data_IF_878669752291
#
_entry.id   IF_878669752291
#
_cell.length_a   1.000
_cell.length_b   1.000
_cell.length_c   1.000
_cell.angle_alpha   90.00
_cell.angle_beta   90.00
_cell.angle_gamma   90.00
#
_symmetry.space_group_name_H-M   'P 1'
#
loop_
_entity.id
_entity.type
_entity.pdbx_description
1 polymer ?
#
# COMPACT_ATOMS: atom_id res chain seq x y z
N UNK A 1 29.35 -11.32 0.10
CA UNK A 1 28.47 -12.57 -0.80
C UNK A 1 27.64 -11.88 -2.17
N UNK A 2 27.89 -12.07 -2.73
CA UNK A 2 27.75 -11.19 -3.80
C UNK A 2 25.66 -11.83 -4.00
N UNK A 3 25.12 -12.29 -3.32
CA UNK A 3 23.80 -12.84 -3.09
C UNK A 3 22.94 -12.01 -1.74
N UNK A 4 23.89 -11.04 -0.99
CA UNK A 4 23.21 -10.05 -0.06
C UNK A 4 23.15 -8.76 -0.40
N UNK A 5 22.24 -8.40 -1.65
CA UNK A 5 21.71 -7.57 -1.59
C UNK A 5 19.70 -7.87 -1.85
N UNK A 6 19.64 -6.17 -0.84
CA UNK A 6 18.01 -6.52 -0.89
C UNK A 6 17.18 -5.60 -1.93
N UNK A 7 16.34 -5.99 -2.31
CA UNK A 7 15.31 -5.85 -3.12
C UNK A 7 14.39 -4.86 -2.18
N UNK A 8 13.74 -3.39 -3.40
CA UNK A 8 13.00 -2.50 -2.37
C UNK A 8 11.45 -3.60 -2.74
N UNK A 9 10.56 -3.18 -2.11
CA UNK A 9 9.59 -3.26 -1.61
C UNK A 9 8.29 -3.26 -2.86
N UNK A 10 7.50 -4.15 -3.39
CA UNK A 10 6.64 -3.76 -4.28
C UNK A 10 5.52 -2.81 -3.45
N UNK A 11 5.45 -1.83 -5.08
CA UNK A 11 4.47 -0.64 -4.45
C UNK A 11 3.32 -0.73 -5.36
N UNK A 12 2.04 -0.19 -5.05
CA UNK A 12 0.89 0.19 -6.16
C UNK A 12 0.05 1.75 -5.43
N UNK A 13 -0.70 1.59 -6.54
CA UNK A 13 -1.54 3.27 -6.75
C UNK A 13 -2.54 2.85 -6.09
N UNK A 14 -2.83 3.80 -4.43
CA UNK A 14 -4.73 3.70 -4.22
C UNK A 14 -5.47 4.68 -5.17
N UNK A 15 -6.25 3.44 -5.68
CA UNK A 15 -7.25 4.03 -6.49
C UNK A 15 -8.40 4.99 -6.22
N UNK A 16 -8.32 4.95 -4.76
CA UNK A 16 -9.30 5.77 -3.94
C UNK A 16 -8.95 7.60 -3.84
N UNK A 17 -7.36 7.08 -3.14
CA UNK A 17 -6.54 8.48 -2.89
C UNK A 17 -5.25 9.05 -4.02
N UNK A 18 -5.17 7.91 -4.61
CA UNK A 18 -3.98 7.93 -5.68
C UNK A 18 -2.66 7.86 -4.90
N UNK A 19 -2.25 7.83 -3.31
CA UNK A 19 -1.74 7.87 -2.60
C UNK A 19 -0.37 6.03 -3.09
N UNK A 20 0.37 6.43 -3.18
CA UNK A 20 1.35 4.90 -3.12
C UNK A 20 1.08 4.23 -1.91
N UNK A 21 0.58 2.72 -2.14
CA UNK A 21 0.36 1.78 -0.60
C UNK A 21 1.08 0.44 -1.40
N UNK A 22 1.17 -1.03 -0.40
CA UNK A 22 1.50 -1.95 -0.24
C UNK A 22 0.70 -2.74 -1.21
N UNK A 23 0.78 -3.42 -2.67
CA UNK A 23 0.33 -4.24 -2.84
C UNK A 23 -0.55 -5.27 -1.85
N UNK A 24 -1.85 -5.48 -2.18
CA UNK A 24 -2.88 -6.02 -1.30
C UNK A 24 -2.98 -6.10 -0.13
N UNK A 25 -2.61 -4.22 0.21
CA UNK A 25 -3.02 -4.36 1.54
C UNK A 25 -4.26 -2.90 1.73
N UNK A 26 -4.80 -2.49 2.65
CA UNK A 26 -5.43 -1.07 3.12
C UNK A 26 -4.45 -0.40 3.35
N UNK A 27 -5.22 0.94 2.65
CA UNK A 27 -4.51 2.08 1.75
C UNK A 27 -4.51 2.79 3.53
N UNK A 28 -3.16 3.15 4.05
CA UNK A 28 -3.26 3.81 5.29
C UNK A 28 -3.51 5.38 5.72
N UNK A 29 -3.34 5.38 4.39
CA UNK A 29 -3.83 7.19 4.11
C UNK A 29 -5.11 7.23 4.16
N UNK A 30 -5.82 6.80 3.26
CA UNK A 30 -7.43 6.72 3.42
C UNK A 30 -8.10 5.62 3.96
N UNK A 31 -7.77 4.83 4.27
CA UNK A 31 -8.30 3.60 5.06
C UNK A 31 -9.09 2.79 4.25
N UNK A 32 -9.31 2.73 3.08
CA UNK A 32 -9.74 1.92 1.93
C UNK A 32 -9.19 0.78 1.02
N UNK A 33 -10.14 -0.33 1.34
CA UNK A 33 -9.28 -1.07 0.83
C UNK A 33 -10.64 -1.98 -0.30
N UNK A 34 -10.85 -2.30 -1.66
CA UNK A 34 -11.62 -2.66 -2.68
C UNK A 34 -12.75 -2.01 -2.60
N UNK A 35 -12.55 -0.30 -2.43
CA UNK A 35 -13.84 0.75 -2.54
C UNK A 35 -14.61 0.31 -1.26
N UNK A 36 -13.82 -0.26 0.12
CA UNK A 36 -14.62 -0.47 1.41
C UNK A 36 -13.87 0.07 2.18
N UNK A 37 -14.27 1.22 3.17
CA UNK A 37 -13.12 1.63 4.29
C UNK A 37 -13.37 0.75 5.41
N UNK A 38 -12.23 0.09 5.68
CA UNK A 38 -11.69 -0.37 6.62
C UNK A 38 -11.10 -0.32 8.20
N UNK A 39 -10.66 1.10 7.95
CA UNK A 39 -10.20 1.60 9.18
C UNK A 39 -10.67 3.52 9.25
N UNK A 40 -11.23 3.89 9.79
CA UNK A 40 -11.28 5.60 9.61
C UNK A 40 -9.84 6.13 10.24
N UNK A 41 -9.45 6.49 9.20
CA UNK A 41 -8.16 7.35 9.00
C UNK A 41 -8.69 9.28 9.15
N UNK A 42 -7.96 9.25 10.46
CA UNK A 42 -8.88 11.15 11.22
C UNK A 42 -7.90 11.84 9.68
#
# INVERSE_FOLDING_TARGET
>A
SANSKLAAPARSVCPQCGEVKLPHRVCPNCGYYKDREVIETE
#
